data_IF_029929676842
#
_entry.id   IF_029929676842
#
_cell.length_a   1.000
_cell.length_b   1.000
_cell.length_c   1.000
_cell.angle_alpha   90.00
_cell.angle_beta   90.00
_cell.angle_gamma   90.00
#
_symmetry.space_group_name_H-M   'P 1'
#
loop_
_entity.id
_entity.type
_entity.pdbx_description
1 polymer ?
#
# COMPACT_ATOMS: atom_id res chain seq x y z
N UNK A 1 25.15 0.09 -0.28
CA UNK A 1 23.88 0.41 -1.10
C UNK A 1 23.64 0.39 -2.27
N UNK A 2 22.03 -0.25 -2.57
CA UNK A 2 21.08 -1.02 -3.34
C UNK A 2 21.36 -0.80 -4.56
N UNK A 3 21.73 -0.96 -5.32
CA UNK A 3 21.41 -1.48 -6.91
C UNK A 3 20.29 -0.89 -7.41
N UNK A 4 19.10 -0.89 -6.78
CA UNK A 4 17.83 -0.95 -7.38
C UNK A 4 16.81 0.51 -7.26
N UNK A 5 16.65 1.07 -8.34
CA UNK A 5 15.49 2.25 -8.80
C UNK A 5 14.12 1.52 -8.73
N UNK A 6 13.02 2.30 -7.89
CA UNK A 6 11.72 2.31 -8.24
C UNK A 6 11.53 3.09 -9.46
N UNK A 7 11.23 2.67 -10.75
CA UNK A 7 10.58 3.22 -11.94
C UNK A 7 9.33 3.49 -12.31
N UNK A 8 8.70 3.23 -11.90
CA UNK A 8 7.03 3.27 -11.79
C UNK A 8 6.50 3.18 -10.57
N UNK A 9 5.21 3.70 -9.74
CA UNK A 9 4.59 3.35 -8.84
C UNK A 9 3.25 3.18 -9.69
N UNK A 10 2.31 1.46 -9.64
CA UNK A 10 1.26 1.28 -10.09
C UNK A 10 0.70 1.54 -8.90
N UNK A 11 0.22 2.84 -8.95
CA UNK A 11 -1.16 3.06 -8.26
C UNK A 11 -2.44 2.82 -8.62
N UNK A 12 -3.11 2.31 -7.75
CA UNK A 12 -4.02 1.48 -7.25
C UNK A 12 -4.32 0.12 -7.26
N UNK A 13 -3.75 -0.57 -7.56
CA UNK A 13 -3.11 -2.01 -7.44
C UNK A 13 -2.12 -2.72 -5.37
N UNK A 14 -3.57 -2.97 -4.40
CA UNK A 14 -3.04 -3.63 -3.59
C UNK A 14 -2.30 -2.17 -2.75
N UNK A 15 -2.71 -1.44 -2.11
CA UNK A 15 -2.74 -1.00 -0.95
C UNK A 15 -2.31 -1.76 0.35
N UNK A 16 -1.25 -2.04 0.68
CA UNK A 16 -1.71 -2.31 1.98
C UNK A 16 -0.36 -2.12 2.79
N UNK A 17 -0.61 -2.11 4.48
CA UNK A 17 0.16 -1.18 5.16
C UNK A 17 1.11 -2.43 6.19
N UNK A 18 2.18 -2.37 5.93
CA UNK A 18 3.38 -2.97 7.53
C UNK A 18 2.93 -2.51 8.45
N UNK A 19 1.95 -3.09 9.63
CA UNK A 19 1.88 -2.64 10.50
C UNK A 19 2.05 -3.37 11.89
N UNK A 20 2.57 -2.86 12.90
CA UNK A 20 2.53 -3.95 13.82
C UNK A 20 0.87 -4.00 15.22
N UNK A 21 0.58 -5.01 15.62
CA UNK A 21 -0.77 -5.30 15.61
C UNK A 21 -0.82 -5.95 17.22
N UNK A 22 -1.53 -5.75 18.10
CA UNK A 22 -2.11 -5.98 19.54
C UNK A 22 -3.04 -6.76 19.99
N UNK A 23 -3.11 -7.51 20.95
CA UNK A 23 -4.82 -7.67 21.23
C UNK A 23 -5.37 -6.51 21.84
N UNK A 24 -6.55 -6.47 21.45
CA UNK A 24 -7.19 -4.99 22.01
C UNK A 24 -7.85 -5.37 23.16
N UNK A 25 -7.60 -6.76 23.77
CA UNK A 25 -8.07 -7.07 25.43
C UNK A 25 -6.65 -6.91 26.08
N UNK A 26 -6.73 -7.34 27.49
CA UNK A 26 -5.87 -7.34 28.19
C UNK A 26 -4.76 -6.35 28.41
N UNK A 27 -3.68 -6.80 28.40
CA UNK A 27 -2.76 -5.50 29.36
C UNK A 27 -2.39 -4.43 28.24
N UNK A 28 -3.14 -4.61 26.66
CA UNK A 28 -2.86 -3.87 25.71
C UNK A 28 -3.80 -2.88 25.40
N UNK A 29 -5.08 -3.68 26.30
CA UNK A 29 -6.22 -2.91 26.10
C UNK A 29 -6.40 -1.07 25.75
N UNK A 30 -5.44 -0.28 27.16
CA UNK A 30 -5.42 1.28 27.08
C UNK A 30 -3.94 1.63 26.48
N UNK A 31 -3.24 0.78 25.42
CA UNK A 31 -2.06 1.27 24.87
C UNK A 31 -2.69 1.45 23.59
N UNK A 32 -2.44 2.18 23.04
CA UNK A 32 -3.26 3.36 21.78
C UNK A 32 -1.77 3.31 20.66
N UNK A 33 -0.55 4.33 21.16
CA UNK A 33 0.22 4.13 20.97
C UNK A 33 2.05 3.50 21.28
N UNK A 34 2.66 3.51 20.24
CA UNK A 34 4.20 2.96 20.62
C UNK A 34 4.67 3.56 21.53
N UNK A 35 4.57 5.17 21.89
CA UNK A 35 5.24 5.58 23.01
C UNK A 35 4.69 4.78 24.59
N UNK A 36 3.51 4.51 24.38
CA UNK A 36 3.01 4.35 25.21
C UNK A 36 3.06 2.62 25.63
N UNK A 37 3.54 1.85 24.32
CA UNK A 37 4.04 0.87 24.70
C UNK A 37 5.32 0.91 25.18
N UNK A 38 6.07 1.56 24.95
CA UNK A 38 7.37 1.46 25.22
C UNK A 38 7.76 2.32 26.72
N UNK A 39 6.84 2.63 27.33
CA UNK A 39 6.51 2.62 28.83
C UNK A 39 5.99 1.74 29.96
N UNK A 40 5.41 0.92 29.02
CA UNK A 40 5.32 -0.37 29.68
C UNK A 40 6.62 -0.97 30.58
N UNK A 41 6.58 -0.77 32.66
CA UNK A 41 7.46 -1.66 33.32
C UNK A 41 7.77 -3.04 32.59
N UNK A 42 7.03 -3.88 31.99
CA UNK A 42 7.57 -5.05 31.78
C UNK A 42 7.85 -6.09 31.13
N UNK A 43 8.77 -4.56 30.25
CA UNK A 43 9.64 -5.26 29.04
C UNK A 43 11.12 -5.32 29.18
N UNK A 44 11.54 -6.08 29.95
CA UNK A 44 13.18 -6.76 30.48
C UNK A 44 13.58 -8.11 29.47
N UNK A 45 15.20 -7.64 30.10
CA UNK A 45 15.72 -9.13 29.15
C UNK A 45 15.27 -10.57 29.29
N UNK A 46 14.47 -10.53 30.55
CA UNK A 46 13.43 -11.53 30.96
C UNK A 46 12.32 -11.75 30.27
N UNK A 47 11.58 -11.10 30.06
CA UNK A 47 10.09 -11.25 29.88
C UNK A 47 10.51 -9.47 28.29
N UNK A 48 11.15 -10.06 27.30
CA UNK A 48 10.93 -9.39 26.18
C UNK A 48 9.69 -9.21 25.41
N UNK A 49 9.27 -8.28 25.03
CA UNK A 49 8.06 -8.17 23.74
C UNK A 49 8.03 -9.27 22.84
N UNK A 50 7.36 -10.08 22.63
CA UNK A 50 7.26 -11.03 21.86
C UNK A 50 6.49 -11.03 20.31
N UNK A 51 7.22 -10.51 18.95
CA UNK A 51 6.64 -10.25 17.96
C UNK A 51 6.98 -11.49 17.07
N UNK A 52 5.69 -12.14 16.57
CA UNK A 52 5.52 -13.21 15.45
C UNK A 52 5.59 -12.13 14.44
N UNK A 53 6.69 -12.40 12.92
CA UNK A 53 6.30 -12.12 11.45
C UNK A 53 7.46 -12.59 10.96
N UNK A 54 7.13 -12.22 9.52
CA UNK A 54 7.76 -13.14 8.49
C UNK A 54 8.94 -11.75 7.79
N UNK A 55 8.68 -10.65 9.17
CA UNK A 55 9.72 -9.07 8.14
C UNK A 55 11.12 -9.46 9.40
N UNK A 56 11.91 -10.17 9.00
CA UNK A 56 13.31 -10.13 9.50
C UNK A 56 13.91 -9.18 10.00
N UNK A 57 14.32 -8.83 8.97
CA UNK A 57 14.84 -7.27 8.49
C UNK A 57 14.40 -6.24 8.88
N UNK A 58 12.67 -6.00 8.55
CA UNK A 58 12.28 -4.68 8.95
C UNK A 58 12.13 -4.52 10.56
N UNK A 59 11.52 -5.65 11.07
CA UNK A 59 10.58 -5.23 12.35
C UNK A 59 11.57 -5.20 13.31
N UNK A 60 13.00 -5.78 13.46
CA UNK A 60 14.45 -5.47 14.42
C UNK A 60 14.59 -4.30 14.29
N UNK A 61 14.89 -3.66 13.03
CA UNK A 61 15.45 -2.57 12.43
C UNK A 61 14.23 -0.96 12.91
N UNK A 62 13.10 -1.21 12.82
CA UNK A 62 11.78 -0.28 12.96
C UNK A 62 11.61 -0.11 14.43
N UNK A 63 11.83 -1.44 15.11
CA UNK A 63 11.81 -1.19 16.51
C UNK A 63 12.93 -0.67 17.54
N UNK A 64 14.01 -0.82 16.86
CA UNK A 64 15.26 -0.59 17.41
C UNK A 64 15.22 1.15 17.15
N UNK A 65 15.12 1.39 15.81
CA UNK A 65 14.60 3.01 15.75
C UNK A 65 13.78 3.49 16.38
N UNK A 66 12.57 3.47 16.97
CA UNK A 66 11.58 3.45 17.81
C UNK A 66 12.54 3.66 19.39
N UNK A 67 13.72 3.51 19.27
CA UNK A 67 13.94 2.58 21.14
C UNK A 67 13.73 1.89 21.84
N UNK A 68 13.14 0.80 21.17
CA UNK A 68 12.53 -0.80 22.23
C UNK A 68 13.99 -1.55 21.85
N UNK A 69 14.12 -2.28 23.74
CA UNK A 69 15.46 -2.48 23.34
C UNK A 69 15.43 -4.25 24.06
N UNK A 70 14.19 -4.76 24.60
CA UNK A 70 14.08 -5.81 24.39
C UNK A 70 12.71 -6.40 23.84
N UNK A 71 12.78 -6.69 22.53
CA UNK A 71 12.27 -7.63 21.64
C UNK A 71 12.46 -8.52 21.12
N UNK A 72 12.13 -9.76 21.14
CA UNK A 72 12.40 -10.57 20.74
C UNK A 72 11.32 -11.51 19.37
N UNK A 73 11.65 -11.83 18.16
CA UNK A 73 11.34 -11.92 16.78
C UNK A 73 11.24 -13.52 16.53
N UNK A 74 9.89 -14.11 16.08
CA UNK A 74 9.84 -15.60 15.65
C UNK A 74 9.06 -15.17 14.57
N UNK A 75 9.51 -16.51 13.56
CA UNK A 75 8.52 -16.76 12.68
C UNK A 75 7.67 -17.74 12.70
N UNK A 76 6.60 -17.01 12.14
CA UNK A 76 4.90 -18.16 12.04
C UNK A 76 4.65 -19.23 10.89
N UNK A 77 4.63 -20.26 11.15
CA UNK A 77 4.06 -21.21 9.72
C UNK A 77 2.44 -20.74 9.74
N UNK A 78 2.06 -20.01 8.71
CA UNK A 78 0.66 -19.68 8.42
C UNK A 78 -0.10 -19.33 9.97
N UNK A 79 -1.01 -18.58 9.81
CA UNK A 79 -1.96 -18.24 11.06
C UNK A 79 -1.73 -17.35 11.69
N UNK A 80 -0.69 -16.11 11.09
CA UNK A 80 0.39 -15.29 11.94
C UNK A 80 -0.60 -14.31 13.34
N UNK A 81 -2.40 -14.38 12.77
CA UNK A 81 -3.02 -13.63 13.39
C UNK A 81 -3.54 -14.43 14.40
N UNK A 82 -3.34 -15.53 14.46
CA UNK A 82 -3.93 -16.65 16.06
C UNK A 82 -2.44 -16.72 16.78
N UNK A 83 -1.14 -16.39 16.83
CA UNK A 83 -0.13 -16.31 17.33
C UNK A 83 -0.38 -15.71 19.02
N UNK A 84 -0.89 -14.47 18.81
CA UNK A 84 -1.13 -13.71 20.36
C UNK A 84 -2.08 -14.73 20.81
N UNK A 85 -3.07 -15.04 20.33
CA UNK A 85 -4.27 -15.74 20.78
C UNK A 85 -4.30 -16.99 21.95
N UNK A 86 -3.22 -17.85 20.91
CA UNK A 86 -2.12 -19.14 21.34
C UNK A 86 -1.03 -18.89 22.41
N UNK A 87 -0.93 -17.38 23.06
CA UNK A 87 0.13 -17.04 23.42
C UNK A 87 1.84 -17.64 23.56
N UNK A 88 1.88 -17.74 21.75
CA UNK A 88 3.13 -17.69 21.25
C UNK A 88 3.92 -16.02 20.73
N UNK A 89 3.25 -15.29 20.69
CA UNK A 89 4.06 -13.81 20.57
C UNK A 89 2.80 -12.89 21.45
N UNK A 90 3.43 -11.76 22.16
CA UNK A 90 2.38 -10.59 22.40
C UNK A 90 2.03 -9.76 21.27
N UNK A 91 2.29 -9.86 19.82
CA UNK A 91 2.17 -8.76 19.32
C UNK A 91 2.41 -9.54 17.53
N UNK A 92 2.30 -9.02 16.71
CA UNK A 92 2.19 -9.54 15.10
C UNK A 92 2.60 -8.68 14.38
N UNK A 93 4.05 -8.60 13.52
CA UNK A 93 4.21 -7.53 12.43
C UNK A 93 3.62 -7.78 11.04
N UNK A 94 2.30 -7.50 10.15
CA UNK A 94 1.91 -8.10 9.44
C UNK A 94 1.18 -7.29 8.07
N UNK A 95 1.44 -7.76 6.98
CA UNK A 95 0.74 -6.93 5.95
C UNK A 95 -0.89 -6.30 6.46
N UNK A 96 -1.52 -5.60 6.24
CA UNK A 96 -3.37 -5.55 6.28
C UNK A 96 -3.42 -4.71 5.19
N UNK A 97 -4.43 -5.42 4.53
CA UNK A 97 -4.98 -3.91 3.09
C UNK A 97 -6.76 -3.48 3.55
N UNK A 98 -7.75 -4.20 4.21
CA UNK A 98 -8.66 -3.79 4.45
C UNK A 98 -9.04 -3.89 5.64
N UNK A 99 -8.18 -4.32 6.51
CA UNK A 99 -8.31 -4.46 8.04
C UNK A 99 -9.39 -5.63 9.12
N UNK A 100 -10.20 -5.91 7.95
CA UNK A 100 -11.27 -7.21 8.42
C UNK A 100 -10.33 -8.07 9.21
N UNK A 101 -9.43 -8.68 8.84
CA UNK A 101 -8.75 -9.83 9.14
C UNK A 101 -8.41 -9.34 10.77
N UNK A 102 -8.23 -8.20 10.88
CA UNK A 102 -7.64 -7.57 12.23
C UNK A 102 -8.99 -7.39 13.41
N UNK A 103 -10.10 -7.15 12.79
CA UNK A 103 -10.90 -7.55 14.11
C UNK A 103 -11.39 -8.84 14.18
N UNK A 104 -11.49 -10.10 13.32
CA UNK A 104 -12.15 -10.93 13.22
C UNK A 104 -10.91 -11.39 14.44
N UNK A 105 -9.73 -11.50 14.39
CA UNK A 105 -8.74 -12.17 15.65
C UNK A 105 -8.55 -11.08 16.76
N UNK A 106 -9.58 -10.13 17.00
CA UNK A 106 -9.38 -8.82 18.28
C UNK A 106 -7.95 -8.64 18.24
N UNK A 107 -7.62 -7.91 17.40
CA UNK A 107 -6.22 -7.42 17.41
C UNK A 107 -6.42 -5.68 16.64
N UNK A 108 -5.70 -4.94 17.21
CA UNK A 108 -5.64 -3.46 16.91
C UNK A 108 -4.59 -2.67 16.75
N UNK A 109 -4.25 -1.95 15.89
CA UNK A 109 -3.01 -1.20 15.25
C UNK A 109 -2.74 -0.26 16.26
N UNK A 110 -1.85 0.68 16.71
CA UNK A 110 -1.57 1.47 17.68
C UNK A 110 -1.19 2.87 16.76
N UNK A 111 -0.78 3.85 17.26
CA UNK A 111 -0.53 5.08 16.64
C UNK A 111 1.08 4.39 16.60
N UNK A 112 1.69 5.30 15.41
CA UNK A 112 2.68 4.99 14.87
C UNK A 112 3.05 3.84 14.67
N UNK A 113 2.53 2.77 15.00
CA UNK A 113 2.96 1.31 14.80
C UNK A 113 2.86 0.67 13.34
N UNK A 114 2.71 1.89 12.23
CA UNK A 114 2.51 1.40 10.65
C UNK A 114 4.01 1.83 10.66
N UNK A 115 4.87 0.26 10.04
CA UNK A 115 6.09 0.81 9.56
C UNK A 115 6.59 1.36 8.32
N UNK A 116 5.56 0.98 7.21
CA UNK A 116 5.50 1.33 5.99
C UNK A 116 3.67 0.94 5.10
N UNK A 117 4.13 1.88 4.31
CA UNK A 117 2.99 1.70 2.92
C UNK A 117 3.39 1.07 2.01
N UNK A 118 2.80 -0.10 1.53
CA UNK A 118 3.37 -0.56 0.43
C UNK A 118 2.16 -0.49 -0.52
N UNK A 119 2.66 -0.50 -1.82
CA UNK A 119 1.95 -1.03 -3.05
C UNK A 119 3.19 -1.52 -4.05
N UNK A 120 2.22 -1.90 -4.94
CA UNK A 120 3.09 -2.69 -6.00
C UNK A 120 3.50 -1.71 -6.85
N UNK A 121 5.40 -1.96 -7.21
CA UNK A 121 6.31 -1.25 -7.86
C UNK A 121 6.80 -1.62 -8.83
N UNK A 122 7.60 -1.24 -10.20
CA UNK A 122 8.26 -1.52 -11.17
C UNK A 122 9.69 -1.27 -11.02
N UNK A 123 10.69 -2.03 -10.34
CA UNK A 123 11.22 -2.05 -9.96
C UNK A 123 12.49 -2.33 -11.16
N UNK A 124 13.69 -1.67 -11.15
CA UNK A 124 14.50 -2.11 -12.08
C UNK A 124 16.30 -2.03 -11.91
N UNK A 125 17.10 -2.57 -11.90
CA UNK A 125 18.47 -2.41 -11.38
C UNK A 125 19.26 -1.20 -12.14
N UNK A 126 19.95 -0.10 -11.16
CA UNK A 126 20.60 0.98 -12.46
C UNK A 126 21.45 0.58 -13.18
N UNK A 127 22.59 -0.30 -12.57
CA UNK A 127 23.72 -0.58 -13.85
C UNK A 127 22.75 -0.74 -15.31
N UNK A 128 22.19 -2.04 -15.04
CA UNK A 128 21.60 -2.21 -16.32
C UNK A 128 20.75 -1.82 -17.14
N UNK A 129 19.95 -0.85 -16.63
CA UNK A 129 19.33 0.62 -17.42
C UNK A 129 20.62 1.19 -17.89
N UNK A 130 21.79 1.52 -17.53
CA UNK A 130 22.73 2.39 -17.94
C UNK A 130 23.93 1.09 -19.11
N UNK A 131 24.00 0.48 -19.12
CA UNK A 131 25.09 -0.90 -19.43
C UNK A 131 24.08 -1.43 -20.70
N UNK A 132 22.69 -1.39 -20.66
CA UNK A 132 21.97 -2.15 -21.49
C UNK A 132 21.13 -1.31 -22.42
N UNK A 133 21.30 -0.85 -23.30
CA UNK A 133 20.21 -0.71 -23.98
C UNK A 133 19.19 -1.26 -24.30
N UNK A 134 18.69 -2.52 -24.42
CA UNK A 134 17.33 -3.28 -24.52
C UNK A 134 16.62 -3.23 -23.74
N UNK A 135 17.30 -3.75 -22.10
CA UNK A 135 16.54 -3.09 -21.12
C UNK A 135 15.85 -2.17 -21.09
N UNK A 136 16.58 -0.63 -21.40
CA UNK A 136 16.21 0.09 -21.15
C UNK A 136 14.95 0.65 -22.06
N UNK A 137 14.99 0.33 -22.96
CA UNK A 137 13.79 0.59 -24.06
C UNK A 137 12.74 -0.66 -23.99
N UNK A 138 12.72 -1.74 -23.19
CA UNK A 138 11.88 -2.35 -22.59
C UNK A 138 11.26 -1.97 -21.74
N UNK A 139 12.36 -1.40 -20.77
CA UNK A 139 11.51 -1.18 -19.18
C UNK A 139 11.08 0.34 -19.53
N UNK A 140 11.29 1.03 -20.17
CA UNK A 140 10.72 2.25 -20.84
C UNK A 140 9.31 2.00 -21.56
N UNK A 141 9.19 1.05 -22.87
CA UNK A 141 7.97 0.65 -23.30
C UNK A 141 6.92 0.18 -22.11
N UNK A 142 7.22 -0.49 -20.92
CA UNK A 142 6.58 -0.91 -19.60
C UNK A 142 6.04 0.36 -19.26
N UNK A 143 6.83 0.83 -18.89
CA UNK A 143 6.95 2.19 -17.88
C UNK A 143 5.51 3.24 -18.97
N UNK A 144 5.57 3.65 -20.38
CA UNK A 144 4.93 3.86 -20.85
C UNK A 144 3.35 3.25 -21.02
N UNK A 145 3.34 2.65 -21.44
CA UNK A 145 1.97 1.48 -21.28
C UNK A 145 1.58 1.17 -19.72
N UNK A 146 1.82 1.30 -18.72
CA UNK A 146 1.83 1.47 -17.54
C UNK A 146 0.69 3.09 -17.37
N UNK A 147 1.51 4.12 -17.31
CA UNK A 147 0.50 5.11 -17.22
C UNK A 147 0.00 5.42 -18.25
N UNK A 148 -0.23 4.69 -19.23
CA UNK A 148 -1.32 4.60 -20.14
C UNK A 148 -2.33 4.01 -19.65
N UNK A 149 -2.09 2.85 -19.22
CA UNK A 149 -3.74 2.04 -18.42
C UNK A 149 -4.05 2.75 -17.15
N UNK A 150 -2.86 3.51 -16.67
CA UNK A 150 -3.37 4.04 -15.06
C UNK A 150 -4.58 5.15 -15.52
N UNK A 151 -3.85 5.98 -16.70
CA UNK A 151 -5.02 7.06 -17.13
C UNK A 151 -6.06 6.54 -17.58
N UNK A 152 -6.32 5.45 -18.33
CA UNK A 152 -7.58 4.95 -19.12
C UNK A 152 -8.21 4.32 -17.99
N UNK A 153 -8.02 3.76 -16.98
CA UNK A 153 -9.03 3.30 -15.75
C UNK A 153 -9.93 3.58 -15.31
N UNK A 154 -10.15 5.58 -15.37
CA UNK A 154 -10.56 6.17 -14.72
C UNK A 154 -11.93 6.69 -15.94
N UNK A 155 -11.19 6.39 -17.29
CA UNK A 155 -11.98 6.98 -18.16
C UNK A 155 -13.17 6.36 -19.36
N UNK A 156 -14.53 6.09 -19.70
CA UNK A 156 -15.11 5.81 -20.42
C UNK A 156 -15.19 6.51 -21.98
N UNK A 157 -15.36 5.42 -22.65
CA UNK A 157 -15.79 6.32 -24.18
C UNK A 157 -17.22 6.24 -24.38
N UNK A 158 -17.71 8.00 -24.51
CA UNK A 158 -19.47 7.28 -24.62
C UNK A 158 -19.57 8.01 -26.15
N UNK A 159 -20.20 7.47 -26.78
CA UNK A 159 -20.88 7.74 -28.03
C UNK A 159 -22.40 7.88 -27.95
N UNK A 160 -22.69 8.60 -28.31
CA UNK A 160 -24.20 8.94 -28.23
C UNK A 160 -24.73 9.80 -29.49
N UNK A 161 -26.07 9.70 -30.03
CA UNK A 161 -26.84 9.75 -31.28
C UNK A 161 -27.27 11.20 -30.57
N UNK A 162 -27.18 12.76 -31.40
CA UNK A 162 -28.15 13.58 -31.33
C UNK A 162 -28.78 13.94 -32.40
N UNK A 163 -29.96 14.27 -32.44
CA UNK A 163 -30.49 15.11 -33.23
C UNK A 163 -30.24 16.86 -33.60
N UNK A 164 -29.46 17.25 -34.35
CA UNK A 164 -29.34 18.30 -34.60
C UNK A 164 -29.34 18.83 -35.80
N UNK A 165 -29.51 20.00 -35.97
CA UNK A 165 -29.81 20.71 -37.69
C UNK A 165 -27.87 20.85 -38.08
N UNK A 166 -26.60 21.23 -37.42
CA UNK A 166 -25.35 21.32 -37.54
C UNK A 166 -24.44 20.52 -36.37
N UNK A 167 -23.33 20.73 -36.91
CA UNK A 167 -22.54 20.05 -35.67
C UNK A 167 -21.92 20.61 -34.86
N UNK A 168 -22.04 22.57 -35.32
CA UNK A 168 -21.66 23.66 -34.37
C UNK A 168 -23.09 23.50 -32.69
N UNK A 169 -24.27 23.37 -33.59
CA UNK A 169 -25.52 23.45 -32.75
C UNK A 169 -25.06 22.18 -32.16
N UNK A 170 -25.23 20.87 -32.17
CA UNK A 170 -24.63 19.50 -31.04
C UNK A 170 -23.85 20.06 -30.29
N UNK A 171 -22.44 20.29 -31.27
CA UNK A 171 -21.05 20.81 -30.06
C UNK A 171 -21.17 22.19 -28.87
N UNK A 172 -22.34 22.62 -29.20
CA UNK A 172 -22.70 23.91 -28.33
C UNK A 172 -23.53 23.46 -27.03
N UNK A 173 -24.70 22.33 -27.72
CA UNK A 173 -25.38 22.16 -26.48
C UNK A 173 -24.78 21.05 -25.43
N UNK A 174 -23.69 19.94 -26.01
CA UNK A 174 -22.75 19.12 -25.63
C UNK A 174 -21.97 19.73 -24.14
N UNK A 175 -21.28 20.99 -25.25
CA UNK A 175 -20.17 21.89 -24.19
C UNK A 175 -20.88 22.54 -22.97
N UNK A 176 -22.22 22.90 -23.29
CA UNK A 176 -22.88 23.35 -22.08
C UNK A 176 -23.36 22.50 -21.15
N UNK A 177 -23.03 21.26 -21.22
CA UNK A 177 -22.92 20.49 -20.11
C UNK A 177 -21.39 20.41 -19.29
N UNK A 178 -20.88 20.44 -18.07
CA UNK A 178 -19.93 20.73 -17.52
C UNK A 178 -18.81 19.36 -17.61
N UNK A 179 -20.01 18.64 -17.39
CA UNK A 179 -19.49 17.00 -17.20
C UNK A 179 -19.02 16.38 -18.80
N UNK A 180 -19.13 17.07 -20.31
CA UNK A 180 -19.23 16.29 -21.13
C UNK A 180 -18.10 16.95 -22.33
N UNK A 181 -17.37 17.47 -21.21
CA UNK A 181 -16.08 18.20 -22.19
C UNK A 181 -15.60 17.53 -22.51
N UNK A 182 -14.90 16.05 -22.22
CA UNK A 182 -13.64 15.09 -22.72
C UNK A 182 -12.90 15.70 -23.01
N UNK A 183 -11.74 14.78 -22.97
CA UNK A 183 -9.69 14.89 -22.68
C UNK A 183 -9.52 15.92 -23.60
N UNK A 184 -10.03 16.51 -24.91
CA UNK A 184 -9.13 17.22 -25.91
C UNK A 184 -10.69 17.75 -27.11
N UNK A 185 -11.92 17.76 -26.43
CA UNK A 185 -13.19 18.24 -27.31
C UNK A 185 -13.78 16.83 -27.22
N UNK A 186 -14.78 17.10 -28.22
CA UNK A 186 -15.81 16.32 -28.74
C UNK A 186 -15.13 16.03 -30.00
N UNK A 187 -15.68 14.85 -30.72
CA UNK A 187 -15.75 14.31 -31.76
C UNK A 187 -16.63 13.87 -32.41
N UNK A 188 -17.47 15.27 -33.11
CA UNK A 188 -18.91 14.73 -33.91
C UNK A 188 -19.21 14.68 -35.45
N UNK A 189 -19.70 12.93 -35.71
CA UNK A 189 -19.36 12.80 -37.18
C UNK A 189 -21.24 12.68 -37.60
N UNK A 190 -21.80 13.14 -38.81
CA UNK A 190 -22.66 12.74 -39.26
C UNK A 190 -23.33 11.40 -38.84
N UNK A 191 -24.16 11.16 -38.83
CA UNK A 191 -25.11 9.41 -38.60
C UNK A 191 -26.15 9.98 -39.62
#
# INVERSE_FOLDING_TARGET
MSDFLIVAIVYFYCVAFLSYRFPNTGSFENINSLRELAQMPQWTSEKPLRVATGFNHLGPKFMKDNGFKHVTFSTADGALEAAPAMGIADAILDLVSSGTTLKENNLKEIEGGVVLESQAVLVARRKSLIQREDVRGITKEILERFEAHLRAVGQFTVTANMRGSSTEEVAARVLSQPSLSGLQGLVLLPI
#
